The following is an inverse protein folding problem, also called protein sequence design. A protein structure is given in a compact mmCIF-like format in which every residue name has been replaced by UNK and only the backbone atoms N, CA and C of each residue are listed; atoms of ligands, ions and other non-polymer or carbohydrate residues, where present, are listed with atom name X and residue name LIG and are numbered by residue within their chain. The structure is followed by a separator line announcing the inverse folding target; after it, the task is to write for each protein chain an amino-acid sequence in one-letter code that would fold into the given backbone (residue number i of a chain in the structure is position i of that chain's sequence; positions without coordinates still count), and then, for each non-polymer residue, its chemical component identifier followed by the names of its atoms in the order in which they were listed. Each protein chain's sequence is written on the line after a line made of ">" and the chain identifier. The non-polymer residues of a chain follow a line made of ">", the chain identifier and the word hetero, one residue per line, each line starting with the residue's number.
data_IF_798271509120
#
_entry.id   IF_798271509120
#
_cell.length_a   1.000
_cell.length_b   1.000
_cell.length_c   1.000
_cell.angle_alpha   90.00
_cell.angle_beta   90.00
_cell.angle_gamma   90.00
#
_symmetry.space_group_name_H-M   'P 1'
#
loop_
_entity.id
_entity.type
_entity.pdbx_description
1 polymer ?
#
# COMPACT_ATOMS: atom_id res chain seq x y z
N UNK A 1 3.86 -30.61 -17.69
CA UNK A 1 3.01 -29.57 -16.05
C UNK A 1 4.05 -30.18 -14.88
N UNK A 2 4.42 -28.83 -14.02
CA UNK A 2 4.52 -28.93 -13.11
C UNK A 2 3.72 -27.97 -11.83
N UNK A 3 4.08 -28.84 -10.36
CA UNK A 3 2.93 -28.14 -9.81
C UNK A 3 3.72 -26.48 -9.24
N UNK A 4 2.83 -25.72 -8.69
CA UNK A 4 3.27 -23.93 -8.88
C UNK A 4 3.94 -24.23 -6.95
N UNK A 5 3.42 -25.26 -5.82
CA UNK A 5 3.43 -25.15 -4.60
C UNK A 5 5.05 -25.64 -4.70
N UNK A 6 5.36 -27.06 -5.09
CA UNK A 6 6.70 -27.51 -4.93
C UNK A 6 7.93 -27.17 -5.97
N UNK A 7 6.98 -27.02 -7.33
CA UNK A 7 8.26 -26.47 -8.02
C UNK A 7 8.83 -27.48 -9.01
N UNK A 8 8.28 -28.91 -8.74
CA UNK A 8 8.20 -30.13 -9.49
C UNK A 8 7.60 -30.53 -10.21
N UNK A 9 7.56 -32.19 -10.69
CA UNK A 9 7.09 -32.17 -11.42
C UNK A 9 5.81 -33.29 -10.71
N UNK A 10 4.67 -32.90 -11.54
CA UNK A 10 3.00 -33.27 -10.22
C UNK A 10 3.25 -34.74 -10.01
N UNK A 11 3.04 -35.17 -9.03
CA UNK A 11 3.09 -36.69 -8.13
C UNK A 11 1.37 -37.02 -8.05
N UNK A 12 0.66 -37.96 -8.44
CA UNK A 12 -0.41 -38.17 -8.23
C UNK A 12 -0.46 -38.62 -6.97
N UNK A 13 -1.33 -38.65 -6.25
CA UNK A 13 -3.11 -37.87 -7.05
C UNK A 13 -2.86 -36.18 -7.13
N UNK A 14 -3.14 -36.14 -8.57
CA UNK A 14 -3.12 -34.95 -8.90
C UNK A 14 -4.49 -34.16 -8.61
N UNK A 15 -4.99 -33.45 -7.98
CA UNK A 15 -5.79 -32.35 -7.36
C UNK A 15 -5.89 -31.05 -8.32
N UNK A 16 -7.11 -31.02 -9.25
CA UNK A 16 -7.37 -29.56 -10.07
C UNK A 16 -8.30 -29.06 -9.31
N UNK A 17 -8.16 -28.22 -9.06
CA UNK A 17 -9.35 -27.14 -8.50
C UNK A 17 -10.78 -26.78 -9.53
N UNK A 18 -11.25 -26.02 -8.86
CA UNK A 18 -12.53 -25.37 -9.82
C UNK A 18 -11.99 -24.35 -10.86
N UNK A 19 -11.16 -23.25 -10.29
CA UNK A 19 -10.52 -22.51 -10.86
C UNK A 19 -9.14 -22.96 -12.00
N UNK A 20 -9.22 -24.36 -12.28
CA UNK A 20 -8.78 -25.14 -13.55
C UNK A 20 -7.23 -25.32 -12.52
N UNK A 21 -6.47 -24.57 -12.26
CA UNK A 21 -5.21 -24.88 -11.45
C UNK A 21 -5.59 -26.07 -10.88
N UNK A 22 -4.11 -26.63 -11.33
CA UNK A 22 -3.70 -28.12 -10.53
C UNK A 22 -2.36 -28.44 -10.20
N UNK A 23 -2.39 -29.13 -8.62
CA UNK A 23 -1.24 -29.27 -7.78
C UNK A 23 -1.60 -31.41 -7.23
N UNK A 24 -0.29 -30.89 -6.49
CA UNK A 24 0.09 -32.70 -6.18
C UNK A 24 -1.09 -32.49 -5.04
N UNK A 25 -1.67 -33.11 -5.04
CA UNK A 25 -2.54 -33.77 -3.70
C UNK A 25 -2.00 -32.77 -2.13
N UNK A 26 -1.24 -33.59 -2.17
CA UNK A 26 -0.60 -33.58 -0.99
C UNK A 26 0.09 -32.05 -0.84
N UNK A 27 0.54 -31.42 -1.61
CA UNK A 27 0.39 -30.13 -1.40
C UNK A 27 -0.60 -29.09 -1.72
N UNK A 28 -1.39 -29.38 -2.02
CA UNK A 28 -2.93 -28.82 -1.97
C UNK A 28 -3.53 -28.43 -0.74
N UNK A 29 -2.68 -29.82 0.07
CA UNK A 29 -4.10 -30.33 1.29
C UNK A 29 -3.12 -29.35 2.46
N UNK A 30 -1.71 -29.37 2.07
CA UNK A 30 -0.85 -28.69 3.12
C UNK A 30 -1.21 -27.40 2.92
N UNK A 31 -1.16 -26.66 1.93
CA UNK A 31 -1.73 -25.46 1.54
C UNK A 31 -2.86 -24.99 2.65
N UNK A 32 -4.04 -25.84 2.14
CA UNK A 32 -5.34 -26.24 3.19
C UNK A 32 -5.20 -25.54 4.45
N UNK A 33 -4.69 -25.93 5.03
CA UNK A 33 -4.00 -25.97 6.76
C UNK A 33 -4.47 -24.45 7.20
N UNK A 34 -4.07 -23.58 6.63
CA UNK A 34 -3.51 -22.03 6.73
C UNK A 34 -4.64 -21.25 5.68
N UNK A 35 -5.01 -21.57 4.64
CA UNK A 35 -5.70 -20.66 3.43
C UNK A 35 -6.82 -21.15 2.78
N UNK A 36 -7.90 -20.93 2.49
CA UNK A 36 -9.15 -21.01 1.77
C UNK A 36 -9.09 -20.33 0.33
N UNK A 37 -8.04 -20.11 -0.69
CA UNK A 37 -8.12 -19.80 -1.76
C UNK A 37 -6.79 -20.31 -2.21
N UNK A 38 -6.86 -20.34 -3.58
CA UNK A 38 -6.09 -20.90 -4.64
C UNK A 38 -4.47 -20.24 -4.66
N UNK A 39 -3.61 -21.03 -4.79
CA UNK A 39 -1.88 -20.26 -4.66
C UNK A 39 -1.80 -19.29 -5.49
N UNK A 40 -2.86 -19.29 -7.04
CA UNK A 40 -2.54 -18.66 -8.34
C UNK A 40 -3.30 -17.49 -8.37
N UNK A 41 -4.49 -17.99 -7.96
CA UNK A 41 -5.34 -16.67 -8.62
C UNK A 41 -6.44 -16.34 -7.53
N UNK A 42 -6.00 -16.72 -6.24
CA UNK A 42 -6.66 -16.52 -4.75
C UNK A 42 -8.01 -16.66 -5.11
N UNK A 43 -8.86 -17.37 -5.76
CA UNK A 43 -10.05 -18.06 -6.22
C UNK A 43 -10.51 -18.62 -4.72
N UNK A 44 -11.49 -18.88 -4.19
CA UNK A 44 -12.03 -19.78 -2.82
C UNK A 44 -12.03 -21.26 -3.53
N UNK A 45 -11.05 -21.90 -2.52
CA UNK A 45 -11.21 -23.13 -2.37
C UNK A 45 -12.55 -24.00 -1.62
N UNK A 46 -12.99 -24.76 -2.15
CA UNK A 46 -14.64 -25.57 -1.95
C UNK A 46 -14.37 -26.91 -2.38
N UNK A 47 -14.61 -27.04 -3.52
CA UNK A 47 -14.30 -28.58 -4.36
C UNK A 47 -13.46 -28.66 -5.22
N UNK A 48 -12.54 -29.51 -5.27
CA UNK A 48 -11.71 -29.79 -6.34
C UNK A 48 -11.60 -31.88 -6.88
N UNK A 49 -11.33 -31.79 -8.11
CA UNK A 49 -11.02 -33.03 -8.69
C UNK A 49 -10.13 -33.66 -8.59
N UNK A 50 -9.88 -35.16 -7.70
CA UNK A 50 -8.82 -35.82 -7.77
C UNK A 50 -8.50 -36.62 -9.28
N UNK A 51 -7.24 -36.81 -9.31
CA UNK A 51 -6.69 -37.37 -10.46
C UNK A 51 -6.13 -38.53 -10.61
N UNK A 52 -5.97 -40.13 -9.91
CA UNK A 52 -5.22 -40.79 -9.69
C UNK A 52 -3.93 -41.33 -11.05
N UNK A 53 -3.08 -42.23 -10.87
CA UNK A 53 -2.04 -42.40 -11.49
C UNK A 53 -3.18 -43.37 -12.59
N UNK A 54 -4.01 -43.65 -12.70
CA UNK A 54 -5.21 -45.05 -13.06
C UNK A 54 -5.63 -44.02 -14.30
N UNK A 55 -5.81 -42.45 -14.44
CA UNK A 55 -6.72 -41.94 -14.86
C UNK A 55 -8.54 -41.90 -14.19
N UNK A 56 -8.30 -42.43 -13.19
CA UNK A 56 -9.82 -42.41 -12.28
C UNK A 56 -9.74 -40.75 -11.85
N UNK A 57 -10.55 -40.26 -11.90
CA UNK A 57 -11.19 -39.17 -11.18
C UNK A 57 -12.21 -39.12 -9.84
N UNK A 58 -12.35 -38.63 -9.06
CA UNK A 58 -12.82 -38.59 -7.83
C UNK A 58 -13.62 -36.86 -7.68
N UNK A 59 -14.57 -36.78 -7.27
CA UNK A 59 -14.45 -35.05 -6.81
C UNK A 59 -14.46 -34.84 -5.27
N UNK A 60 -13.70 -34.28 -4.92
CA UNK A 60 -13.13 -34.11 -3.18
C UNK A 60 -13.90 -32.74 -2.26
N UNK A 61 -13.80 -32.77 -1.43
CA UNK A 61 -14.29 -31.60 -0.87
C UNK A 61 -12.85 -31.42 0.35
N UNK A 62 -12.46 -30.63 -0.20
CA UNK A 62 -11.07 -29.50 0.59
C UNK A 62 -11.44 -28.97 1.81
N UNK A 63 -10.92 -29.49 3.18
CA UNK A 63 -10.97 -28.86 4.04
C UNK A 63 -9.99 -27.88 4.37
N UNK A 64 -10.55 -26.79 4.22
CA UNK A 64 -9.53 -25.55 3.88
C UNK A 64 -9.61 -24.43 5.44
N UNK A 65 -8.71 -23.82 6.29
CA UNK A 65 -8.89 -23.33 6.97
C UNK A 65 -9.11 -21.89 6.18
N UNK A 66 -10.08 -21.08 6.94
CA UNK A 66 -9.91 -19.49 6.78
C UNK A 66 -8.14 -19.10 7.10
N UNK A 67 -7.62 -18.44 5.88
CA UNK A 67 -6.71 -17.74 6.40
C UNK A 67 -7.11 -16.75 7.87
N UNK A 68 -6.19 -16.86 8.94
CA UNK A 68 -6.62 -15.47 9.63
C UNK A 68 -6.24 -14.30 8.76
N UNK A 69 -6.67 -13.24 8.59
CA UNK A 69 -6.12 -12.40 7.39
C UNK A 69 -4.68 -11.54 8.58
N UNK A 70 -3.92 -12.47 8.58
CA UNK A 70 -2.62 -11.68 8.30
C UNK A 70 -2.34 -10.98 7.28
N UNK A 71 -2.83 -9.71 7.47
CA UNK A 71 -2.73 -8.47 7.04
C UNK A 71 -1.75 -8.09 6.65
N UNK A 72 -0.77 -9.03 5.84
CA UNK A 72 0.76 -8.62 5.52
C UNK A 72 0.85 -8.07 4.49
N UNK A 73 0.98 -6.09 5.51
CA UNK A 73 1.23 -5.00 4.58
C UNK A 73 2.83 -5.42 3.44
N UNK A 74 3.43 -6.63 3.13
CA UNK A 74 4.39 -7.30 2.38
C UNK A 74 3.97 -7.18 1.08
N UNK A 75 2.78 -6.90 0.83
CA UNK A 75 2.20 -6.98 -0.92
C UNK A 75 2.00 -5.48 -1.00
N UNK A 76 2.65 -4.32 -0.41
CA UNK A 76 2.03 -3.36 -0.78
C UNK A 76 3.93 -2.66 -1.29
N UNK A 77 3.09 -2.52 -2.81
CA UNK A 77 4.76 -2.50 -3.42
C UNK A 77 4.69 -0.93 -4.13
N UNK A 78 5.91 -0.44 -4.56
CA UNK A 78 6.24 0.62 -5.23
C UNK A 78 4.76 0.76 -6.30
N UNK A 79 3.80 0.45 -7.07
CA UNK A 79 2.83 0.37 -7.90
C UNK A 79 1.77 1.01 -7.03
N UNK A 80 1.59 0.26 -6.06
CA UNK A 80 0.23 1.01 -4.93
C UNK A 80 0.63 2.43 -4.72
N UNK A 81 1.88 2.61 -4.22
CA UNK A 81 2.33 3.80 -3.28
C UNK A 81 2.03 5.01 -4.14
N UNK A 82 2.57 4.61 -6.00
CA UNK A 82 2.53 5.83 -6.67
C UNK A 82 1.37 6.43 -6.90
N UNK A 83 -0.03 5.19 -6.63
CA UNK A 83 -1.15 5.63 -7.40
C UNK A 83 -1.55 6.24 -6.12
N UNK A 84 -1.22 6.13 -4.91
CA UNK A 84 -1.66 6.66 -3.61
C UNK A 84 -1.15 8.04 -3.38
N UNK A 85 0.38 8.35 -3.87
CA UNK A 85 0.78 9.38 -3.56
C UNK A 85 1.01 10.34 -5.10
N UNK A 86 0.23 9.70 -6.05
CA UNK A 86 -0.85 10.51 -7.49
C UNK A 86 -1.88 10.97 -6.87
N UNK A 87 -3.05 10.27 -6.34
CA UNK A 87 -4.11 10.98 -5.44
C UNK A 87 -4.07 12.19 -4.96
N UNK A 88 -2.94 11.87 -3.95
CA UNK A 88 -2.49 12.94 -2.59
C UNK A 88 -1.49 14.39 -3.72
N UNK A 89 -1.08 14.45 -4.56
CA UNK A 89 -0.69 15.26 -5.16
C UNK A 89 -1.43 16.08 -6.37
N UNK A 90 -2.89 15.38 -6.45
CA UNK A 90 -3.86 15.68 -7.32
C UNK A 90 -4.77 16.67 -5.96
N UNK A 91 -5.15 15.94 -5.16
CA UNK A 91 -5.64 16.72 -3.92
C UNK A 91 -4.97 17.87 -3.50
N UNK A 92 -3.79 17.69 -3.23
CA UNK A 92 -3.05 19.08 -2.88
C UNK A 92 -3.32 20.55 -3.65
N UNK A 93 -2.89 19.97 -5.02
CA UNK A 93 -3.44 20.78 -6.17
C UNK A 93 -5.05 21.54 -6.46
N UNK A 94 -5.84 20.70 -6.18
CA UNK A 94 -7.02 21.47 -5.60
C UNK A 94 -7.01 22.14 -4.74
N UNK A 95 -6.70 21.57 -3.24
CA UNK A 95 -6.49 22.26 -2.00
C UNK A 95 -6.16 23.85 -2.04
N UNK A 96 -4.72 23.95 -3.00
CA UNK A 96 -4.06 24.90 -3.34
C UNK A 96 -4.82 26.37 -3.87
N UNK A 97 -5.79 25.35 -5.21
CA UNK A 97 -6.18 26.34 -6.08
C UNK A 97 -7.79 26.81 -5.56
N UNK A 98 -8.44 26.13 -4.42
CA UNK A 98 -9.65 26.31 -3.85
C UNK A 98 -9.33 27.49 -2.72
N UNK A 99 -8.58 27.48 -1.87
CA UNK A 99 -8.08 27.76 -0.56
C UNK A 99 -7.37 29.05 -0.71
N UNK A 100 -6.49 28.97 -1.60
CA UNK A 100 -5.33 29.78 -1.84
C UNK A 100 -5.14 30.84 -2.51
N UNK A 101 -5.38 30.26 -3.64
CA UNK A 101 -5.76 31.33 -5.14
C UNK A 101 -6.88 31.64 -6.06
N UNK A 102 -7.80 31.26 -5.08
CA UNK A 102 -9.15 32.39 -5.04
C UNK A 102 -9.01 33.66 -4.58
N UNK A 103 -10.06 34.83 -5.55
CA UNK A 103 -10.31 36.21 -5.26
C UNK A 103 -10.38 36.23 -3.74
N UNK A 104 -11.43 35.07 -3.48
CA UNK A 104 -11.70 35.41 -1.89
C UNK A 104 -11.65 34.33 -0.92
N UNK A 105 -9.78 33.77 -0.88
CA UNK A 105 -9.18 32.90 -0.30
C UNK A 105 -9.75 33.02 1.11
N UNK A 106 -9.55 31.66 1.54
CA UNK A 106 -10.03 32.02 3.19
C UNK A 106 -8.66 30.90 3.67
N UNK A 107 -7.76 31.04 3.39
CA UNK A 107 -6.56 30.52 3.42
C UNK A 107 -5.72 30.94 4.55
N UNK A 108 -5.06 30.15 5.91
CA UNK A 108 -4.40 31.45 6.45
C UNK A 108 -3.15 30.68 6.35
N UNK A 109 -2.11 31.89 6.43
CA UNK A 109 -0.55 31.72 5.91
C UNK A 109 -0.19 30.41 6.58
N UNK A 110 -0.44 30.23 8.17
CA UNK A 110 0.21 28.60 8.52
C UNK A 110 -0.51 27.61 8.03
N UNK A 111 -1.45 27.86 6.94
CA UNK A 111 -2.84 26.41 6.58
C UNK A 111 -1.59 26.45 5.34
N UNK A 112 -1.49 27.85 4.53
CA UNK A 112 -0.47 27.56 3.34
C UNK A 112 0.98 27.18 3.55
N UNK A 113 1.31 27.16 5.03
CA UNK A 113 2.90 27.03 5.19
C UNK A 113 2.97 25.20 5.45
N UNK A 114 1.84 24.85 5.73
CA UNK A 114 1.71 23.32 6.39
C UNK A 114 1.05 22.86 4.39
N UNK A 115 0.63 23.25 3.96
CA UNK A 115 0.16 22.61 2.72
C UNK A 115 1.46 22.63 1.55
N UNK A 116 2.89 23.69 1.94
CA UNK A 116 3.81 23.50 1.01
C UNK A 116 4.91 22.75 1.38
N UNK A 117 4.88 22.29 2.59
CA UNK A 117 5.81 21.12 3.51
C UNK A 117 4.68 19.50 3.22
N UNK A 118 3.66 19.73 3.03
CA UNK A 118 2.83 18.54 2.49
C UNK A 118 3.49 18.50 0.80
N UNK A 119 3.46 19.32 -0.05
CA UNK A 119 3.35 19.10 -1.80
C UNK A 119 5.32 18.61 -1.28
N UNK A 120 6.20 19.39 -0.37
CA UNK A 120 7.40 19.02 -0.72
C UNK A 120 7.70 17.68 -0.11
N UNK A 121 6.95 17.23 0.61
CA UNK A 121 6.98 15.71 1.22
C UNK A 121 6.43 14.89 -0.12
N UNK A 122 5.10 15.26 -0.85
CA UNK A 122 5.08 14.55 -2.01
C UNK A 122 5.83 14.37 -2.83
N UNK A 123 6.36 15.41 -3.17
CA UNK A 123 7.55 15.33 -4.31
C UNK A 123 8.62 14.51 -4.26
N UNK A 124 9.25 14.33 -2.77
CA UNK A 124 9.91 13.49 -2.21
C UNK A 124 9.54 11.97 -2.45
N UNK A 125 8.45 11.87 -1.92
CA UNK A 125 7.85 10.31 -1.78
C UNK A 125 7.56 9.79 -3.38
N UNK A 126 7.58 10.47 -4.21
CA UNK A 126 7.25 10.30 -5.42
C UNK A 126 8.75 10.33 -6.43
N UNK A 127 9.45 10.96 -5.97
CA UNK A 127 10.91 10.74 -6.74
C UNK A 127 11.49 9.32 -5.75
N UNK A 128 11.31 8.87 -4.16
CA UNK A 128 11.91 8.15 -4.30
C UNK A 128 11.03 6.57 -5.21
N UNK A 129 9.44 6.64 -4.73
CA UNK A 129 9.08 5.70 -5.32
C UNK A 129 9.35 5.39 -6.77
N UNK A 130 9.25 6.28 -7.83
CA UNK A 130 10.09 6.27 -9.14
C UNK A 130 11.45 5.92 -9.21
N UNK A 131 12.59 6.03 -8.13
CA UNK A 131 13.91 4.88 -8.17
C UNK A 131 13.67 3.80 -7.62
N UNK A 132 12.68 3.40 -7.00
CA UNK A 132 12.71 2.46 -6.69
C UNK A 132 12.75 1.81 -5.17
N UNK A 133 13.60 3.22 -4.20
CA UNK A 133 13.89 3.38 -3.14
C UNK A 133 13.18 2.13 -2.12
N UNK A 134 14.16 1.13 -1.43
CA UNK A 134 13.17 0.44 -0.40
C UNK A 134 12.63 0.98 0.59
N UNK A 135 11.60 0.82 1.14
CA UNK A 135 10.46 1.27 2.30
C UNK A 135 9.97 0.11 3.16
N UNK A 136 10.15 0.60 4.84
CA UNK A 136 9.27 -0.90 5.31
C UNK A 136 7.54 0.12 4.92
N UNK A 137 6.34 -1.21 4.15
CA UNK A 137 5.32 -1.04 4.31
C UNK A 137 4.38 0.04 5.23
N UNK A 138 4.57 -0.81 6.63
CA UNK A 138 3.64 0.03 7.50
C UNK A 138 4.15 1.51 7.77
N UNK A 139 5.63 1.89 7.80
CA UNK A 139 5.67 3.56 8.25
C UNK A 139 5.63 4.15 7.03
N UNK A 140 5.29 3.71 5.51
CA UNK A 140 5.06 4.64 4.21
C UNK A 140 3.65 4.45 4.54
N UNK A 141 2.76 3.72 4.59
CA UNK A 141 1.26 3.85 4.57
C UNK A 141 1.02 4.54 5.52
N UNK A 142 1.41 4.55 6.60
CA UNK A 142 1.29 5.71 8.37
C UNK A 142 1.43 7.35 7.43
N UNK A 143 2.52 7.51 6.95
CA UNK A 143 3.06 8.70 6.29
C UNK A 143 1.66 9.20 5.20
N UNK A 144 1.50 8.28 4.43
CA UNK A 144 0.54 8.34 3.15
C UNK A 144 -0.61 9.09 3.99
N UNK A 145 -1.00 8.00 4.95
CA UNK A 145 -2.62 8.87 5.59
C UNK A 145 -2.39 9.97 6.65
N UNK A 146 -0.95 10.22 6.83
CA UNK A 146 -1.27 11.20 7.76
C UNK A 146 -0.99 12.58 6.69
N UNK A 147 -0.55 12.55 5.58
CA UNK A 147 -0.26 13.42 4.52
C UNK A 147 -2.06 13.61 4.05
N UNK A 148 -2.94 12.50 3.76
CA UNK A 148 -4.44 12.62 2.84
C UNK A 148 -5.01 13.52 4.83
N UNK A 149 -4.68 12.94 5.71
CA UNK A 149 -5.22 13.56 6.75
C UNK A 149 -5.19 14.76 6.90
N UNK A 150 -3.76 15.03 7.11
CA UNK A 150 -3.69 16.62 7.21
C UNK A 150 -4.36 17.63 5.58
N UNK A 151 -4.43 17.14 4.34
CA UNK A 151 -4.86 17.51 3.52
C UNK A 151 -5.91 17.92 3.67
N UNK A 152 -6.90 16.95 4.33
CA UNK A 152 -8.38 16.88 4.36
C UNK A 152 -8.49 18.10 5.22
N UNK A 153 -7.49 18.06 6.22
CA UNK A 153 -7.96 19.13 7.26
C UNK A 153 -7.39 20.63 6.75
N UNK A 154 -6.92 20.98 6.20
CA UNK A 154 -6.77 22.19 5.27
C UNK A 154 -7.55 22.70 4.22
N UNK A 155 -8.15 21.38 3.65
CA UNK A 155 -9.41 21.70 2.67
C UNK A 155 -10.40 22.12 3.49
N UNK A 156 -10.37 21.76 4.66
CA UNK A 156 -11.92 22.19 5.52
C UNK A 156 -11.57 23.32 6.28
N UNK A 157 -10.22 23.78 6.46
CA UNK A 157 -10.11 25.06 7.41
C UNK A 157 -9.86 24.43 9.01
N UNK A 158 -9.66 23.46 9.20
CA UNK A 158 -9.47 23.03 10.46
C UNK A 158 -8.67 22.23 10.75
N UNK A 159 -6.93 22.95 10.41
CA UNK A 159 -5.61 22.96 11.14
C UNK A 159 -5.61 23.26 12.91
N UNK A 160 -5.78 22.23 13.52
CA UNK A 160 -5.18 22.73 14.77
C UNK A 160 -3.85 23.14 15.09
N UNK A 161 -3.35 24.13 15.73
CA UNK A 161 -2.17 24.82 16.05
C UNK A 161 -1.03 24.21 16.15
N UNK A 162 -0.83 22.97 16.27
CA UNK A 162 -0.05 22.27 16.96
C UNK A 162 0.69 21.45 15.50
N UNK A 163 0.07 21.55 14.56
CA UNK A 163 0.39 21.27 12.87
C UNK A 163 0.98 22.29 12.03
N UNK A 164 0.77 23.39 12.43
CA UNK A 164 1.16 24.67 11.99
C UNK A 164 2.87 24.85 12.13
N UNK A 165 3.45 25.13 11.04
CA UNK A 165 5.11 25.06 10.88
C UNK A 165 5.06 26.54 11.93
N UNK A 166 6.25 26.14 13.08
CA UNK A 166 6.51 27.57 13.82
C UNK A 166 7.02 28.32 13.11
N UNK A 167 7.60 29.38 13.50
CA UNK A 167 8.70 30.28 12.35
C UNK A 167 10.05 30.37 13.12
N UNK A 168 10.92 29.80 12.73
CA UNK A 168 12.13 29.81 13.39
C UNK A 168 12.69 31.16 13.52
N UNK A 169 12.42 31.69 14.87
CA UNK A 169 12.75 33.58 15.16
C UNK A 169 14.30 33.19 14.98
N UNK A 170 14.62 34.21 13.98
CA UNK A 170 15.98 34.27 13.61
C UNK A 170 16.78 35.22 14.60
N UNK A 171 17.84 34.48 15.52
CA UNK A 171 18.88 34.95 16.97
C UNK A 171 19.74 35.78 15.60
N UNK A 172 19.12 37.12 16.10
CA UNK A 172 20.12 38.32 15.27
C UNK A 172 21.52 38.03 16.71
N UNK A 173 22.55 37.21 16.13
CA UNK A 173 23.41 37.49 16.45
C UNK A 173 24.82 36.66 15.61
N UNK A 174 24.93 38.19 15.20
CA UNK A 174 26.22 38.63 13.95
C UNK A 174 26.38 39.95 13.67
N UNK A 175 26.60 40.73 14.61
CA UNK A 175 26.85 41.79 14.88
C UNK A 175 27.88 41.48 15.38
N UNK A 176 29.22 41.61 14.89
CA UNK A 176 31.03 42.10 15.10
C UNK A 176 31.79 41.08 14.20
N UNK A 177 31.97 42.01 13.17
CA UNK A 177 33.37 41.26 13.06
C UNK A 177 34.33 42.83 11.67
N UNK A 178 34.18 44.27 12.40
CA UNK A 178 35.39 44.85 11.94
C UNK A 178 36.05 45.63 13.01
N UNK A 179 37.20 45.11 12.99
CA UNK A 179 38.08 46.30 13.80
C UNK A 179 39.47 46.24 13.26
N UNK A 180 39.92 47.60 12.63
CA UNK A 180 40.85 47.74 11.77
C UNK A 180 42.63 47.16 11.47
#
# INVERSE_FOLDING_TARGET
>A
MSCSICISSFSPPICTLFCSHAYCFSCIQEWCKGHDFCPLCSQPISTATLSEADGSTQEIHLECKKAEAERSLMCLDHDYFKKEIAKLVRLAYNVEVERFKQRNSQGTPGEWKLLQNIKNRLEVLDYENKELIQFDPETLLDEVYTLDSQLKMVKRGDVPEDLIPREKSISSDEEDYYDD
#
